data_IF_520625297844
#
_entry.id   IF_520625297844
#
_cell.length_a   1.000
_cell.length_b   1.000
_cell.length_c   1.000
_cell.angle_alpha   90.00
_cell.angle_beta   90.00
_cell.angle_gamma   90.00
#
_symmetry.space_group_name_H-M   'P 1'
#
loop_
_entity.id
_entity.type
_entity.pdbx_description
1 polymer ?
#
# COMPACT_ATOMS: atom_id res chain seq x y z
N UNK A 1 -31.33 14.54 -0.17
CA UNK A 1 -31.63 14.05 -1.30
C UNK A 1 -31.03 13.08 -2.03
N UNK A 2 -31.63 11.50 -1.59
CA UNK A 2 -31.39 10.83 -2.12
C UNK A 2 -31.90 10.17 -3.70
N UNK A 3 -30.49 10.34 -4.61
CA UNK A 3 -30.39 10.19 -5.64
C UNK A 3 -31.06 8.73 -5.51
N UNK A 4 -32.26 8.22 -6.36
CA UNK A 4 -33.17 6.97 -6.86
C UNK A 4 -32.03 6.10 -7.27
N UNK A 5 -31.87 5.09 -6.52
CA UNK A 5 -31.05 3.90 -6.90
C UNK A 5 -30.92 3.56 -8.03
N UNK A 6 -31.77 3.46 -9.35
CA UNK A 6 -32.34 3.56 -10.91
C UNK A 6 -30.88 4.98 -11.50
N UNK A 7 -31.25 6.18 -10.81
CA UNK A 7 -29.79 7.12 -11.16
C UNK A 7 -28.62 6.86 -10.99
N UNK A 8 -28.71 6.40 -10.06
CA UNK A 8 -27.30 6.03 -9.21
C UNK A 8 -26.76 4.80 -10.37
N UNK A 9 -27.30 3.95 -10.79
CA UNK A 9 -26.95 2.85 -11.56
C UNK A 9 -26.97 3.16 -12.66
N UNK A 10 -27.77 4.31 -13.59
CA UNK A 10 -27.46 4.99 -14.60
C UNK A 10 -26.05 5.74 -14.82
N UNK A 11 -25.85 6.53 -13.71
CA UNK A 11 -24.13 7.38 -13.88
C UNK A 11 -23.44 6.21 -13.55
N UNK A 12 -23.85 5.40 -13.18
CA UNK A 12 -22.62 3.68 -12.65
C UNK A 12 -22.44 3.26 -14.18
N UNK A 13 -23.58 3.22 -14.77
CA UNK A 13 -23.54 2.52 -16.43
C UNK A 13 -23.07 3.65 -17.13
N UNK A 14 -22.87 5.23 -16.76
CA UNK A 14 -22.23 6.26 -17.47
C UNK A 14 -20.65 5.96 -17.63
N UNK A 15 -19.96 5.60 -16.09
CA UNK A 15 -19.04 5.15 -15.13
C UNK A 15 -17.95 4.31 -16.36
N UNK A 16 -18.95 3.09 -16.26
CA UNK A 16 -19.35 1.91 -16.50
C UNK A 16 -18.92 1.03 -17.79
N UNK A 17 -19.42 1.82 -18.85
CA UNK A 17 -19.70 1.38 -20.07
C UNK A 17 -18.59 1.71 -20.46
N UNK A 18 -18.18 1.55 -21.80
CA UNK A 18 -17.07 1.96 -23.15
C UNK A 18 -17.07 3.21 -23.57
N UNK A 19 -17.44 4.16 -22.71
CA UNK A 19 -17.92 5.50 -23.84
C UNK A 19 -16.49 6.36 -23.86
N UNK A 20 -16.55 6.35 -25.60
CA UNK A 20 -14.94 6.99 -25.59
C UNK A 20 -15.22 8.24 -25.59
N UNK A 21 -15.95 9.05 -24.86
CA UNK A 21 -15.96 10.55 -24.33
C UNK A 21 -15.35 10.88 -23.12
N UNK A 22 -14.11 10.95 -22.60
CA UNK A 22 -13.08 11.19 -21.67
C UNK A 22 -13.66 12.01 -20.27
N UNK A 23 -15.00 13.14 -20.94
CA UNK A 23 -15.14 14.41 -20.46
C UNK A 23 -16.40 14.18 -19.42
N UNK A 24 -17.53 12.79 -19.53
CA UNK A 24 -18.74 12.38 -19.21
C UNK A 24 -18.03 11.34 -17.90
N UNK A 25 -17.37 10.42 -18.19
CA UNK A 25 -16.38 9.48 -17.37
C UNK A 25 -16.05 10.30 -16.01
N UNK A 26 -15.29 11.51 -16.34
CA UNK A 26 -14.24 12.63 -15.30
C UNK A 26 -15.74 13.29 -14.57
N UNK A 27 -16.72 13.30 -15.12
CA UNK A 27 -17.88 14.17 -14.86
C UNK A 27 -18.60 13.20 -13.72
N UNK A 28 -18.82 11.70 -13.84
CA UNK A 28 -19.34 10.93 -13.03
C UNK A 28 -18.97 10.66 -12.02
N UNK A 29 -17.32 10.50 -12.10
CA UNK A 29 -16.44 10.13 -11.17
C UNK A 29 -16.37 11.16 -10.08
N UNK A 30 -16.57 12.14 -10.42
CA UNK A 30 -16.11 13.23 -9.60
C UNK A 30 -17.74 13.26 -8.74
N UNK A 31 -18.70 13.57 -9.28
CA UNK A 31 -19.94 13.01 -8.77
C UNK A 31 -20.01 11.95 -7.58
N UNK A 32 -19.25 11.07 -7.93
CA UNK A 32 -19.27 9.78 -6.50
C UNK A 32 -18.10 10.01 -5.99
N UNK A 33 -17.18 10.85 -6.43
CA UNK A 33 -16.08 11.42 -5.21
C UNK A 33 -16.75 12.33 -4.37
N UNK A 34 -17.57 13.55 -4.83
CA UNK A 34 -18.24 13.95 -3.82
C UNK A 34 -19.35 13.36 -3.19
N UNK A 35 -20.23 12.10 -3.40
CA UNK A 35 -20.61 11.39 -2.96
C UNK A 35 -20.60 10.82 -1.53
N UNK A 36 -18.80 10.21 -2.01
CA UNK A 36 -18.21 9.46 -0.70
C UNK A 36 -17.49 10.49 0.27
N UNK A 37 -17.57 11.80 -0.24
CA UNK A 37 -16.69 13.00 0.84
C UNK A 37 -17.77 13.31 1.66
N UNK A 38 -19.09 13.27 1.36
CA UNK A 38 -20.28 13.55 2.06
C UNK A 38 -21.20 12.85 3.02
N UNK A 39 -20.12 11.50 3.42
CA UNK A 39 -20.70 10.51 4.25
C UNK A 39 -22.34 11.29 5.48
N UNK A 40 -21.73 12.03 5.98
CA UNK A 40 -22.39 12.55 7.23
C UNK A 40 -24.08 12.94 6.84
N UNK A 41 -24.19 13.29 5.49
CA UNK A 41 -25.40 13.60 5.03
C UNK A 41 -26.33 12.58 4.70
N UNK A 42 -25.77 11.74 4.28
CA UNK A 42 -26.48 10.32 4.02
C UNK A 42 -26.66 8.67 4.95
N UNK A 43 -25.99 8.85 5.87
CA UNK A 43 -25.71 7.75 7.01
C UNK A 43 -24.99 6.74 6.25
N UNK A 44 -24.24 6.86 5.25
CA UNK A 44 -23.16 6.18 4.50
C UNK A 44 -24.39 4.49 3.92
N UNK A 45 -25.45 4.93 3.60
CA UNK A 45 -26.24 3.76 2.71
C UNK A 45 -25.70 3.99 1.42
N UNK A 46 -25.83 5.15 0.93
CA UNK A 46 -25.91 5.30 -0.20
C UNK A 46 -24.32 5.11 -0.87
N UNK A 47 -23.78 5.37 0.53
CA UNK A 47 -22.49 4.84 0.00
C UNK A 47 -21.70 3.50 -0.39
N UNK A 48 -22.47 2.73 0.97
CA UNK A 48 -22.76 1.01 0.58
C UNK A 48 -23.33 0.43 -0.64
N UNK A 49 -24.51 1.22 -1.24
CA UNK A 49 -24.98 0.90 -2.49
C UNK A 49 -24.01 1.10 -3.42
N UNK A 50 -23.86 2.44 -3.21
CA UNK A 50 -22.96 2.74 -5.03
C UNK A 50 -21.46 1.65 -4.84
N UNK A 51 -20.67 1.59 -3.93
CA UNK A 51 -19.70 0.32 -3.69
C UNK A 51 -20.51 -0.88 -4.26
N UNK A 52 -21.21 -1.33 -3.63
CA UNK A 52 -21.70 -2.76 -4.27
C UNK A 52 -21.82 -2.77 -5.94
N UNK A 53 -22.88 -1.76 -6.60
CA UNK A 53 -22.87 -1.56 -7.70
C UNK A 53 -21.98 -1.57 -8.78
N UNK A 54 -20.60 -0.81 -7.74
CA UNK A 54 -19.59 -0.90 -8.87
C UNK A 54 -18.81 -2.36 -8.72
N UNK A 55 -18.65 -2.88 -7.36
CA UNK A 55 -18.20 -4.15 -7.64
C UNK A 55 -18.96 -5.49 -7.92
N UNK A 56 -20.48 -5.21 -8.19
CA UNK A 56 -21.24 -6.40 -9.09
C UNK A 56 -20.72 -5.57 -10.79
N UNK A 57 -20.70 -5.16 -11.18
CA UNK A 57 -20.24 -4.43 -12.46
C UNK A 57 -19.10 -4.84 -12.74
N UNK A 58 -17.84 -4.33 -11.58
CA UNK A 58 -16.72 -4.83 -11.71
C UNK A 58 -16.36 -6.39 -12.24
N UNK A 59 -17.33 -7.16 -11.25
CA UNK A 59 -17.88 -9.04 -11.07
C UNK A 59 -18.46 -8.74 -13.04
N UNK A 60 -19.37 -8.21 -13.22
CA UNK A 60 -20.04 -8.98 -14.61
C UNK A 60 -18.94 -8.83 -15.52
N UNK A 61 -18.50 -7.97 -15.65
CA UNK A 61 -17.65 -7.43 -17.12
C UNK A 61 -15.79 -8.48 -16.63
N UNK A 62 -15.75 -9.10 -16.06
CA UNK A 62 -14.31 -9.86 -15.46
C UNK A 62 -13.11 -8.68 -15.60
N UNK A 63 -13.75 -7.60 -14.58
CA UNK A 63 -12.48 -6.25 -14.37
C UNK A 63 -11.82 -6.14 -15.32
N UNK A 64 -12.75 -6.15 -16.76
CA UNK A 64 -12.10 -5.16 -17.72
C UNK A 64 -12.84 -3.59 -18.19
N UNK A 65 -12.41 -2.89 -16.93
CA UNK A 65 -12.57 -1.46 -16.70
C UNK A 65 -11.98 -0.20 -17.19
N UNK A 66 -12.30 0.91 -17.28
CA UNK A 66 -11.62 2.16 -16.87
C UNK A 66 -10.93 2.22 -15.96
N UNK A 67 -9.49 2.61 -15.36
CA UNK A 67 -9.29 2.98 -13.81
C UNK A 67 -9.66 3.55 -13.31
N UNK A 68 -10.41 4.53 -14.06
CA UNK A 68 -11.47 5.97 -13.12
C UNK A 68 -12.49 4.95 -12.27
N UNK A 69 -12.94 3.82 -12.72
CA UNK A 69 -13.74 2.84 -12.01
C UNK A 69 -13.75 2.29 -10.33
N UNK A 70 -12.50 2.39 -9.79
CA UNK A 70 -12.08 1.83 -9.02
C UNK A 70 -10.97 2.78 -8.06
N UNK A 71 -10.79 4.03 -9.04
CA UNK A 71 -9.55 5.00 -8.49
C UNK A 71 -10.54 5.65 -7.49
N UNK A 72 -12.67 5.98 -7.42
CA UNK A 72 -13.41 6.71 -6.84
C UNK A 72 -13.10 6.16 -5.47
N UNK A 73 -12.79 4.21 -5.09
CA UNK A 73 -12.70 4.05 -3.91
C UNK A 73 -11.39 4.77 -3.51
N UNK A 74 -10.56 5.58 -3.72
CA UNK A 74 -9.75 6.45 -2.79
C UNK A 74 -9.68 7.53 -2.31
N UNK A 75 -11.55 7.92 -2.42
CA UNK A 75 -11.86 9.05 -2.11
C UNK A 75 -13.06 8.58 -0.58
N UNK A 76 -13.20 7.14 -0.22
CA UNK A 76 -13.62 6.36 1.29
C UNK A 76 -12.83 7.34 2.29
N UNK A 77 -13.15 7.65 3.26
CA UNK A 77 -12.90 8.02 4.39
C UNK A 77 -13.30 7.01 5.63
N UNK A 78 -12.63 6.15 6.57
CA UNK A 78 -13.04 5.17 7.21
C UNK A 78 -12.76 5.88 8.46
N UNK A 79 -13.63 5.88 9.49
CA UNK A 79 -13.57 6.26 11.16
C UNK A 79 -12.71 5.31 12.34
N UNK A 80 -11.37 4.82 12.26
CA UNK A 80 -10.94 4.30 12.82
C UNK A 80 -11.02 3.86 13.96
N UNK A 81 -11.21 5.07 14.79
CA UNK A 81 -11.65 4.82 16.02
C UNK A 81 -13.50 3.94 16.39
N UNK A 82 -13.97 3.88 15.11
CA UNK A 82 -15.26 3.26 15.68
C UNK A 82 -15.30 1.59 15.33
N UNK A 83 -14.37 1.12 14.26
CA UNK A 83 -13.74 0.22 13.94
C UNK A 83 -12.67 -0.79 15.27
N UNK A 84 -11.82 -0.10 15.85
CA UNK A 84 -10.82 -0.29 16.89
C UNK A 84 -11.89 -0.53 18.24
N UNK A 85 -13.03 -0.58 18.34
CA UNK A 85 -13.91 -1.10 19.75
C UNK A 85 -14.16 -1.86 19.52
N UNK A 86 -14.36 -2.45 18.25
CA UNK A 86 -14.33 -4.28 18.63
C UNK A 86 -14.03 -4.88 19.15
N UNK A 87 -12.24 -4.86 19.16
CA UNK A 87 -11.59 -5.57 20.15
C UNK A 87 -11.47 -4.97 21.81
N UNK A 88 -11.84 -4.14 21.79
CA UNK A 88 -12.24 -3.74 23.23
C UNK A 88 -13.76 -4.27 23.85
N UNK A 89 -14.66 -4.35 23.04
CA UNK A 89 -15.96 -4.68 23.38
C UNK A 89 -15.57 -6.46 23.73
N UNK A 90 -14.77 -7.34 22.51
CA UNK A 90 -14.95 -8.63 23.27
C UNK A 90 -13.77 -8.83 24.21
N UNK A 91 -12.54 -8.03 24.50
CA UNK A 91 -12.34 -7.82 25.33
C UNK A 91 -12.93 -7.38 26.53
N UNK A 92 -13.94 -6.82 26.61
CA UNK A 92 -14.62 -6.57 27.80
C UNK A 92 -16.04 -7.21 27.82
N UNK A 93 -16.46 -8.18 26.90
CA UNK A 93 -17.34 -9.26 27.23
C UNK A 93 -16.87 -10.51 27.71
N UNK A 94 -15.65 -10.38 27.52
CA UNK A 94 -14.81 -11.97 28.35
C UNK A 94 -14.99 -11.29 29.81
N UNK A 95 -14.77 -9.96 30.32
CA UNK A 95 -14.57 -10.05 31.88
C UNK A 95 -16.47 -9.38 32.14
N UNK A 96 -16.99 -8.60 31.40
CA UNK A 96 -18.50 -8.76 32.69
C UNK A 96 -19.52 -10.03 32.81
N UNK A 97 -18.71 -11.33 32.67
CA UNK A 97 -19.41 -12.69 32.90
C UNK A 97 -19.58 -12.73 34.43
N UNK A 98 -18.15 -12.05 35.15
CA UNK A 98 -18.15 -12.33 36.58
C UNK A 98 -18.55 -11.55 37.77
N UNK A 99 -19.43 -10.30 36.94
CA UNK A 99 -20.29 -9.66 38.17
C UNK A 99 -21.35 -9.29 37.87
N UNK A 100 -22.43 -9.90 38.56
CA UNK A 100 -23.88 -9.29 38.80
C UNK A 100 -24.45 -10.55 39.46
N UNK A 101 -24.63 -10.55 40.89
CA UNK A 101 -25.48 -11.19 41.59
C UNK A 101 -26.00 -10.32 43.16
N UNK A 102 -26.65 -9.89 43.33
CA UNK A 102 -27.22 -9.46 44.26
C UNK A 102 -27.31 -7.56 43.90
N UNK A 103 -28.29 -7.10 43.97
CA UNK A 103 -29.50 -6.75 45.44
C UNK A 103 -30.97 -6.06 44.90
N UNK A 104 -31.89 -7.32 45.25
CA UNK A 104 -33.37 -6.26 45.37
C UNK A 104 -33.49 -4.89 46.35
N UNK A 105 -34.66 -4.45 45.83
CA UNK A 105 -35.89 -3.90 46.98
C UNK A 105 -35.68 -2.25 47.55
N UNK A 106 -37.04 -1.91 46.75
CA UNK A 106 -38.63 -1.05 47.80
C UNK A 106 -38.09 0.03 47.65
N UNK A 107 -39.15 0.80 46.71
CA UNK A 107 -40.15 1.83 47.51
C UNK A 107 -40.24 3.29 48.30
N UNK A 108 -40.15 4.01 47.48
CA UNK A 108 -41.67 4.97 48.14
C UNK A 108 -41.34 6.27 47.41
N UNK A 109 -43.08 6.59 46.78
CA UNK A 109 -43.28 7.95 46.41
C UNK A 109 -43.56 8.88 47.74
N UNK A 110 -43.59 10.54 47.10
CA UNK A 110 -44.38 11.56 48.07
C UNK A 110 -44.00 13.07 47.04
N UNK A 111 -45.35 13.54 46.98
CA UNK A 111 -45.10 14.53 45.84
C UNK A 111 -45.26 15.89 47.02
N UNK A 112 -44.65 17.33 47.02
CA UNK A 112 -45.60 18.09 47.28
C UNK A 112 -45.63 19.44 45.87
N UNK A 113 -46.44 19.88 45.74
CA UNK A 113 -47.25 20.86 44.73
C UNK A 113 -46.99 22.12 45.77
N UNK A 114 -46.65 23.43 45.12
CA UNK A 114 -47.31 24.28 44.59
C UNK A 114 -46.85 25.68 44.52
N UNK A 115 -47.27 26.66 43.74
CA UNK A 115 -47.15 27.89 43.37
C UNK A 115 -46.47 28.00 42.10
N UNK A 116 -45.96 27.56 41.10
CA UNK A 116 -45.37 27.81 39.96
C UNK A 116 -46.34 27.03 38.59
N UNK A 117 -47.32 27.27 38.60
CA UNK A 117 -47.92 26.21 37.10
C UNK A 117 -48.42 26.88 36.04
N UNK A 118 -48.02 27.84 35.91
CA UNK A 118 -47.71 28.90 34.57
C UNK A 118 -46.30 29.05 34.11
N UNK A 119 -45.09 29.33 34.29
CA UNK A 119 -43.61 29.01 34.42
C UNK A 119 -43.03 27.94 34.29
N UNK A 120 -43.73 27.02 35.14
CA UNK A 120 -43.36 25.61 34.68
C UNK A 120 -43.95 24.97 33.54
N UNK A 121 -45.12 25.42 33.23
CA UNK A 121 -45.82 24.89 32.03
C UNK A 121 -44.78 24.85 30.84
N UNK A 122 -44.54 26.19 30.90
CA UNK A 122 -43.47 27.26 29.72
C UNK A 122 -42.05 26.79 29.77
N UNK A 123 -41.59 26.35 30.88
CA UNK A 123 -40.21 25.89 30.97
C UNK A 123 -40.39 24.57 30.54
N UNK A 124 -41.33 23.20 31.12
CA UNK A 124 -41.38 22.47 30.99
C UNK A 124 -42.06 22.10 29.19
N UNK A 125 -42.74 23.45 28.72
CA UNK A 125 -42.74 22.70 26.94
C UNK A 125 -41.40 23.69 25.95
N UNK A 126 -40.68 24.47 26.53
CA UNK A 126 -39.76 24.58 25.85
C UNK A 126 -38.49 23.56 25.98
N UNK A 127 -38.09 22.72 27.52
CA UNK A 127 -37.36 21.86 27.03
C UNK A 127 -37.90 20.47 26.89
N UNK A 128 -39.62 20.42 26.54
CA UNK A 128 -39.88 19.32 25.81
C UNK A 128 -39.28 19.56 23.80
N UNK A 129 -39.92 20.91 23.95
CA UNK A 129 -39.70 21.52 22.53
C UNK A 129 -37.93 21.31 22.13
N UNK A 130 -37.32 21.43 23.28
CA UNK A 130 -35.80 21.49 22.93
C UNK A 130 -35.14 19.71 23.20
N UNK A 131 -35.26 18.84 24.21
CA UNK A 131 -35.34 17.81 24.12
C UNK A 131 -36.03 17.49 22.71
N UNK A 132 -36.76 17.81 22.48
CA UNK A 132 -38.15 17.05 20.84
C UNK A 132 -37.28 17.34 19.59
N UNK A 133 -36.57 18.66 20.10
CA UNK A 133 -35.28 18.77 18.77
C UNK A 133 -34.06 18.07 19.05
N UNK A 134 -33.68 17.91 20.11
CA UNK A 134 -32.70 17.20 20.46
C UNK A 134 -32.81 15.94 20.18
N UNK A 135 -34.19 15.37 20.78
CA UNK A 135 -34.37 13.66 20.20
C UNK A 135 -34.80 13.68 18.43
N UNK A 136 -35.30 14.75 17.95
CA UNK A 136 -34.87 14.88 16.68
C UNK A 136 -34.02 14.59 15.96
N UNK A 137 -32.98 15.35 16.41
CA UNK A 137 -31.58 15.81 15.82
C UNK A 137 -30.52 14.47 16.32
N UNK A 138 -30.61 13.64 17.41
CA UNK A 138 -30.36 12.38 17.56
C UNK A 138 -30.90 11.30 16.98
N UNK A 139 -33.03 11.10 16.44
CA UNK A 139 -32.38 10.38 15.50
C UNK A 139 -32.58 10.27 13.85
N UNK A 140 -32.11 11.68 13.63
CA UNK A 140 -31.67 12.03 12.85
C UNK A 140 -30.11 11.14 12.64
N UNK A 141 -29.15 11.07 13.77
CA UNK A 141 -27.75 10.60 13.58
C UNK A 141 -28.02 9.43 13.51
N UNK A 142 -27.79 8.62 12.72
CA UNK A 142 -27.90 6.99 12.65
C UNK A 142 -26.68 5.98 13.83
N UNK A 143 -27.02 5.09 14.17
CA UNK A 143 -27.10 4.68 15.57
C UNK A 143 -25.19 4.64 15.38
N UNK A 144 -24.28 5.18 16.05
CA UNK A 144 -22.72 4.30 15.97
C UNK A 144 -22.74 3.01 15.52
N UNK A 145 -23.19 2.28 16.34
CA UNK A 145 -23.76 0.96 15.87
C UNK A 145 -23.70 0.47 14.31
N UNK A 146 -24.70 1.21 13.93
CA UNK A 146 -25.39 0.92 12.15
C UNK A 146 -24.20 1.87 11.76
N UNK A 147 -23.77 2.55 11.34
CA UNK A 147 -22.61 3.58 10.76
C UNK A 147 -21.28 2.72 11.13
N UNK A 148 -21.28 1.75 11.70
CA UNK A 148 -20.50 1.06 12.24
C UNK A 148 -20.57 -0.47 11.38
N UNK A 149 -21.26 -0.66 11.55
CA UNK A 149 -21.88 -1.86 10.56
C UNK A 149 -21.73 -1.80 9.33
N UNK A 150 -22.06 -0.26 8.33
CA UNK A 150 -22.42 0.08 7.84
C UNK A 150 -20.64 0.26 6.86
N UNK A 151 -19.78 0.84 7.92
CA UNK A 151 -18.32 0.97 7.51
C UNK A 151 -17.59 -0.89 7.19
N UNK A 152 -17.99 -1.45 8.14
CA UNK A 152 -17.50 -2.72 8.10
C UNK A 152 -17.74 -3.55 6.99
N UNK A 153 -19.00 -3.04 6.34
CA UNK A 153 -19.83 -3.98 5.11
C UNK A 153 -19.52 -3.42 3.66
N UNK A 154 -18.99 -1.67 3.84
CA UNK A 154 -18.17 -1.15 2.72
C UNK A 154 -17.04 -1.60 2.88
N UNK A 155 -16.26 -1.94 3.58
CA UNK A 155 -14.92 -2.45 3.84
C UNK A 155 -14.80 -3.90 3.54
N UNK A 156 -15.87 -4.75 3.74
CA UNK A 156 -15.70 -5.94 2.90
C UNK A 156 -15.97 -6.08 1.58
N UNK A 157 -16.80 -5.00 0.96
CA UNK A 157 -17.09 -4.87 -0.79
C UNK A 157 -15.56 -4.46 -0.88
N UNK A 158 -15.34 -3.68 -0.73
CA UNK A 158 -13.92 -2.71 -0.77
C UNK A 158 -12.95 -3.70 -1.35
N UNK A 159 -12.53 -4.68 -0.47
CA UNK A 159 -11.61 -5.57 -0.63
C UNK A 159 -12.04 -6.84 -1.04
N UNK A 160 -13.12 -7.11 -0.91
CA UNK A 160 -13.47 -8.54 -1.91
C UNK A 160 -13.47 -8.31 -3.49
N UNK A 161 -14.02 -6.97 -3.61
CA UNK A 161 -13.42 -6.09 -5.12
C UNK A 161 -11.94 -6.33 -5.38
N UNK A 162 -10.97 -6.09 -4.21
CA UNK A 162 -9.89 -5.17 -5.11
C UNK A 162 -9.26 -7.06 -5.15
N UNK A 163 -9.75 -7.93 -4.31
CA UNK A 163 -8.85 -9.39 -4.13
C UNK A 163 -9.51 -9.73 -5.46
N UNK A 164 -10.66 -9.88 -6.28
CA UNK A 164 -11.18 -10.68 -7.27
C UNK A 164 -10.20 -9.70 -8.36
N UNK A 165 -10.14 -8.32 -8.40
CA UNK A 165 -9.02 -8.16 -9.16
C UNK A 165 -7.64 -8.62 -9.22
N UNK A 166 -7.08 -8.75 -8.08
CA UNK A 166 -6.00 -9.68 -7.80
C UNK A 166 -6.19 -10.54 -8.75
N UNK A 167 -6.91 -11.87 -8.21
CA UNK A 167 -6.93 -13.36 -8.78
C UNK A 167 -7.37 -13.41 -9.73
N UNK A 168 -8.49 -12.21 -11.00
CA UNK A 168 -8.08 -12.01 -12.19
C UNK A 168 -6.86 -11.94 -12.84
N UNK A 169 -6.34 -11.18 -12.09
CA UNK A 169 -4.89 -10.81 -12.80
C UNK A 169 -4.00 -11.64 -12.60
N UNK A 170 -3.80 -12.88 -11.61
CA UNK A 170 -2.94 -14.15 -11.16
C UNK A 170 -3.94 -14.87 -12.49
N UNK A 171 -4.83 -14.95 -12.70
CA UNK A 171 -5.48 -15.94 -13.81
C UNK A 171 -5.35 -15.56 -14.40
N UNK A 172 -5.36 -14.39 -15.52
CA UNK A 172 -4.99 -14.17 -16.63
C UNK A 172 -3.40 -14.45 -17.01
N UNK A 173 -2.55 -13.98 -16.09
CA UNK A 173 -1.29 -14.39 -15.93
C UNK A 173 -0.91 -15.88 -15.88
N UNK A 174 -1.57 -16.44 -15.31
CA UNK A 174 -1.51 -18.72 -15.45
C UNK A 174 -2.27 -19.31 -16.53
N UNK A 175 -3.29 -18.72 -17.09
CA UNK A 175 -4.21 -19.35 -18.32
C UNK A 175 -3.44 -18.89 -19.61
N UNK A 176 -2.83 -20.03 -20.40
CA UNK A 176 -2.44 -19.84 -22.09
C UNK A 176 -2.93 -21.34 -22.24
N UNK A 177 -3.71 -21.72 -22.70
CA UNK A 177 -4.28 -23.30 -23.23
C UNK A 177 -3.10 -23.23 -24.81
N UNK A 178 -2.18 -24.16 -24.64
CA UNK A 178 -1.70 -24.83 -25.84
C UNK A 178 -2.36 -24.86 -26.63
N UNK A 179 -2.73 -23.92 -27.44
CA UNK A 179 -3.36 -23.78 -28.88
C UNK A 179 -2.62 -23.01 -30.04
N UNK A 180 -1.81 -23.32 -30.80
CA UNK A 180 -2.22 -23.07 -32.36
C UNK A 180 -0.97 -21.73 -32.10
N UNK A 181 0.43 -21.77 -32.32
CA UNK A 181 1.31 -21.40 -33.51
C UNK A 181 0.67 -20.91 -34.49
N UNK A 182 0.40 -19.60 -34.85
CA UNK A 182 0.18 -19.26 -36.16
C UNK A 182 -0.29 -17.31 -36.21
N UNK A 183 -0.72 -16.83 -35.20
CA UNK A 183 -1.25 -15.46 -35.04
C UNK A 183 -0.36 -14.34 -34.52
N UNK A 184 -0.37 -14.30 -35.75
CA UNK A 184 0.43 -12.61 -35.61
C UNK A 184 0.02 -11.97 -34.10
N UNK A 185 1.01 -11.24 -33.57
CA UNK A 185 1.28 -10.41 -32.43
C UNK A 185 0.21 -9.81 -32.21
N UNK A 186 -0.66 -10.28 -31.16
CA UNK A 186 -2.36 -9.92 -30.79
C UNK A 186 -1.86 -9.17 -29.38
N UNK A 187 -2.54 -7.71 -29.55
CA UNK A 187 -1.89 -6.53 -28.72
C UNK A 187 -1.99 -7.54 -26.96
N UNK A 188 -1.16 -6.68 -26.00
CA UNK A 188 -1.15 -7.33 -24.77
C UNK A 188 -2.85 -6.52 -24.40
N UNK A 189 -4.04 -7.43 -23.77
CA UNK A 189 -4.65 -7.30 -22.77
C UNK A 189 -4.48 -6.45 -21.64
N UNK A 190 -5.34 -5.56 -21.91
CA UNK A 190 -4.81 -4.30 -20.65
C UNK A 190 -5.12 -5.07 -19.66
N UNK A 191 -4.53 -4.46 -18.90
CA UNK A 191 -4.72 -4.90 -16.98
C UNK A 191 -5.08 -3.59 -16.15
N UNK A 192 -6.32 -2.89 -17.12
CA UNK A 192 -6.57 -1.29 -16.29
C UNK A 192 -6.41 -0.90 -14.92
N UNK A 193 -6.91 -2.31 -13.95
CA UNK A 193 -7.41 -1.88 -12.58
C UNK A 193 -6.42 -3.05 -11.97
N UNK A 194 -5.34 -2.85 -12.31
CA UNK A 194 -4.22 -3.27 -11.34
C UNK A 194 -3.71 -2.45 -10.76
N UNK A 195 -3.06 -1.41 -11.21
CA UNK A 195 -2.56 0.06 -10.27
C UNK A 195 -3.80 0.90 -9.80
N UNK A 196 -5.07 1.38 -10.09
CA UNK A 196 -5.98 1.44 -8.77
C UNK A 196 -6.53 0.56 -7.49
N UNK A 197 -6.20 -0.61 -7.69
CA UNK A 197 -6.37 -1.26 -7.35
C UNK A 197 -4.88 -1.25 -6.03
N UNK A 198 -3.88 -1.60 -6.40
CA UNK A 198 -2.47 -1.63 -5.54
C UNK A 198 -2.68 -0.47 -4.85
N UNK A 199 -3.19 0.75 -5.63
CA UNK A 199 -3.17 2.19 -4.89
C UNK A 199 -4.01 2.42 -3.82
N UNK A 200 -5.05 1.87 -4.02
CA UNK A 200 -6.44 1.51 -2.73
C UNK A 200 -5.90 0.59 -1.66
N UNK A 201 -5.33 -0.89 -2.32
CA UNK A 201 -4.51 -1.48 -1.33
C UNK A 201 -3.52 -0.81 -0.05
N UNK A 202 -2.68 0.24 -0.82
CA UNK A 202 -1.85 0.79 -0.16
C UNK A 202 -2.22 1.84 0.40
N UNK A 203 -3.00 2.34 0.59
CA UNK A 203 -4.09 3.58 1.24
C UNK A 203 -5.27 2.67 2.64
N UNK A 204 -5.59 1.89 2.03
CA UNK A 204 -6.36 1.24 3.40
C UNK A 204 -5.45 -0.09 3.83
N UNK A 205 -4.22 -0.17 4.06
CA UNK A 205 -3.28 -1.01 4.31
C UNK A 205 -3.48 -1.61 5.84
N UNK A 206 -3.81 -0.62 6.86
CA UNK A 206 -3.96 -0.12 7.91
C UNK A 206 -5.53 -0.63 8.54
N UNK A 207 -6.56 -0.93 7.56
CA UNK A 207 -8.00 -1.45 7.88
C UNK A 207 -7.95 -3.14 7.48
N UNK A 208 -6.94 -3.71 7.09
CA UNK A 208 -6.66 -5.01 6.31
C UNK A 208 -7.15 -6.29 7.88
N UNK A 209 -7.39 -7.37 7.72
CA UNK A 209 -7.84 -8.15 8.54
C UNK A 209 -6.77 -8.90 8.63
N UNK A 210 -6.15 -9.51 9.55
CA UNK A 210 -4.76 -10.26 9.90
C UNK A 210 -5.26 -11.62 8.92
N UNK A 211 -6.74 -12.23 9.19
CA UNK A 211 -7.13 -13.33 8.40
C UNK A 211 -7.00 -13.34 6.63
N UNK A 212 -7.16 -12.14 6.54
CA UNK A 212 -6.56 -11.97 4.67
C UNK A 212 -5.17 -11.75 4.14
N UNK A 213 -4.10 -10.87 5.45
CA UNK A 213 -2.98 -10.83 5.10
C UNK A 213 -1.81 -11.79 4.01
N UNK A 214 -2.41 -12.93 5.21
CA UNK A 214 -1.59 -14.14 4.22
C UNK A 214 -1.89 -14.03 2.88
N UNK A 215 -3.41 -14.57 1.92
CA UNK A 215 -3.44 -14.75 1.32
C UNK A 215 -3.19 -12.99 0.15
N UNK A 216 -3.33 -12.15 0.76
CA UNK A 216 -2.95 -10.91 -0.15
C UNK A 216 -1.28 -11.09 -0.02
N UNK A 217 -0.28 -11.26 0.76
CA UNK A 217 1.30 -11.28 0.34
C UNK A 217 1.26 -12.57 -0.28
N UNK A 218 0.81 -13.48 -0.54
CA UNK A 218 1.13 -14.58 -1.38
C UNK A 218 0.78 -14.08 -3.21
N UNK A 219 -0.64 -13.39 -3.00
CA UNK A 219 -0.97 -12.82 -4.24
C UNK A 219 0.23 -11.97 -4.74
N UNK A 220 0.70 -10.88 -3.78
CA UNK A 220 1.79 -9.79 -4.34
C UNK A 220 2.84 -10.55 -4.52
N UNK A 221 3.33 -11.53 -4.10
CA UNK A 221 4.45 -12.07 -4.03
C UNK A 221 4.57 -12.83 -5.82
N UNK A 222 3.57 -13.59 -5.80
CA UNK A 222 3.11 -13.94 -7.16
C UNK A 222 3.23 -13.17 -8.47
N UNK A 223 2.50 -12.00 -8.20
CA UNK A 223 2.50 -10.82 -9.30
C UNK A 223 4.25 -10.49 -8.58
N UNK A 224 4.82 -10.28 -8.19
CA UNK A 224 5.75 -9.24 -7.87
C UNK A 224 6.90 -10.60 -8.66
N UNK A 225 7.15 -11.73 -8.26
CA UNK A 225 8.28 -13.01 -9.04
C UNK A 225 8.39 -12.52 -10.70
N UNK A 226 7.32 -11.92 -11.37
CA UNK A 226 7.24 -11.85 -12.61
C UNK A 226 7.49 -13.31 -13.60
N UNK A 227 6.83 -14.40 -13.55
CA UNK A 227 6.90 -15.90 -14.07
C UNK A 227 8.72 -16.18 -14.61
N UNK A 228 9.05 -16.58 -13.42
CA UNK A 228 10.71 -16.62 -13.44
C UNK A 228 10.82 -17.47 -12.97
N UNK A 229 10.02 -18.77 -13.39
CA UNK A 229 10.60 -20.28 -13.08
C UNK A 229 10.38 -21.42 -14.20
N UNK A 230 12.20 -21.12 -14.95
CA UNK A 230 11.92 -22.52 -15.39
C UNK A 230 12.91 -22.37 -16.54
N UNK A 231 14.08 -22.81 -16.74
CA UNK A 231 15.04 -22.53 -17.78
C UNK A 231 14.40 -22.88 -19.05
N UNK A 232 15.05 -22.44 -20.14
CA UNK A 232 15.99 -22.72 -21.15
C UNK A 232 14.11 -23.00 -22.24
N UNK A 233 13.51 -21.70 -22.72
CA UNK A 233 13.04 -21.71 -24.42
C UNK A 233 12.54 -20.53 -24.66
N UNK A 234 12.92 -19.91 -25.63
CA UNK A 234 13.17 -18.17 -26.23
C UNK A 234 11.36 -18.12 -26.63
N UNK A 235 10.45 -17.84 -25.84
CA UNK A 235 8.71 -17.69 -25.73
C UNK A 235 9.18 -16.87 -25.01
N UNK A 236 8.85 -15.25 -26.00
CA UNK A 236 8.25 -14.33 -25.20
C UNK A 236 7.08 -13.95 -25.02
N UNK A 237 7.34 -13.91 -23.49
CA UNK A 237 5.95 -14.13 -22.72
C UNK A 237 5.48 -12.23 -23.04
N UNK A 238 4.33 -12.57 -23.90
CA UNK A 238 3.71 -11.26 -24.31
C UNK A 238 2.81 -10.78 -23.14
N UNK A 239 2.55 -11.27 -21.35
CA UNK A 239 1.77 -11.10 -20.46
C UNK A 239 2.46 -10.97 -19.38
N UNK A 240 3.65 -10.27 -19.37
CA UNK A 240 4.48 -10.21 -18.37
C UNK A 240 4.17 -8.81 -17.43
N UNK A 241 3.87 -9.04 -16.50
CA UNK A 241 3.39 -6.67 -15.53
C UNK A 241 4.71 -6.39 -15.38
N UNK A 242 4.36 -4.98 -15.71
CA UNK A 242 5.69 -4.16 -16.17
C UNK A 242 6.70 -3.79 -15.02
N UNK A 243 7.72 -3.48 -15.13
CA UNK A 243 8.62 -3.20 -13.73
C UNK A 243 7.82 -2.74 -12.72
N UNK A 244 7.32 -1.34 -13.40
CA UNK A 244 6.68 -0.23 -12.34
C UNK A 244 5.33 -1.10 -11.68
N UNK A 245 4.52 -2.29 -12.18
CA UNK A 245 3.48 -3.03 -11.62
C UNK A 245 4.19 -3.78 -10.58
N UNK A 246 5.26 -4.48 -11.08
CA UNK A 246 5.86 -5.38 -10.09
C UNK A 246 6.43 -4.53 -8.28
N UNK A 247 7.19 -3.80 -9.16
CA UNK A 247 7.82 -2.80 -7.86
C UNK A 247 6.54 -2.14 -7.24
N UNK A 248 5.60 -1.81 -7.49
CA UNK A 248 4.17 -1.88 -6.87
C UNK A 248 3.48 -2.55 -6.16
N UNK A 249 3.70 -3.67 -6.62
CA UNK A 249 3.18 -5.32 -5.65
C UNK A 249 4.39 -4.94 -4.44
N UNK A 250 5.52 -4.87 -4.69
CA UNK A 250 6.49 -5.06 -3.52
C UNK A 250 6.25 -4.01 -2.75
N UNK A 251 5.95 -2.51 -3.54
CA UNK A 251 5.96 -1.36 -2.36
C UNK A 251 3.97 -1.76 -1.18
N UNK A 252 3.28 -2.09 -2.05
CA UNK A 252 1.76 -2.50 -1.01
C UNK A 252 2.34 -3.51 0.19
N UNK A 253 3.25 -4.73 -0.44
CA UNK A 253 3.67 -6.00 0.65
C UNK A 253 4.26 -5.25 1.65
N UNK A 254 4.90 -4.60 1.67
CA UNK A 254 6.13 -3.83 2.30
C UNK A 254 4.76 -2.39 3.52
N UNK A 255 3.69 -1.94 2.66
CA UNK A 255 2.92 -0.81 3.67
C UNK A 255 2.13 -1.55 4.28
N UNK A 256 1.69 -2.55 3.88
CA UNK A 256 0.82 -3.71 4.54
C UNK A 256 1.51 -4.33 5.55
N UNK A 257 2.74 -4.95 5.86
CA UNK A 257 3.09 -5.60 6.78
C UNK A 257 3.96 -4.14 8.04
N UNK A 258 4.17 -3.23 7.15
CA UNK A 258 4.65 -2.43 8.06
C UNK A 258 3.20 -1.55 9.43
N UNK A 259 2.32 -1.76 9.08
CA UNK A 259 0.96 -1.51 9.56
C UNK A 259 0.56 -2.60 11.17
N UNK A 260 0.97 -4.21 10.76
CA UNK A 260 0.59 -4.83 11.13
C UNK A 260 1.78 -5.54 12.17
N UNK A 261 2.63 -4.61 12.63
CA UNK A 261 3.77 -4.97 12.81
C UNK A 261 4.30 -6.54 13.64
N UNK A 262 3.80 -7.02 14.53
CA UNK A 262 4.17 -8.18 15.35
C UNK A 262 2.88 -9.31 14.91
N UNK A 263 2.15 -9.51 13.78
CA UNK A 263 0.76 -10.20 14.00
C UNK A 263 1.04 -11.10 12.95
N UNK A 264 1.72 -11.29 12.17
CA UNK A 264 2.11 -12.57 11.71
C UNK A 264 4.01 -12.28 10.96
N UNK A 265 4.04 -13.46 11.37
CA UNK A 265 6.06 -14.16 11.08
C UNK A 265 6.06 -14.45 9.56
N UNK A 266 5.37 -13.57 8.07
CA UNK A 266 5.37 -13.62 7.35
C UNK A 266 7.10 -13.51 6.65
N UNK A 267 7.21 -13.92 5.74
CA UNK A 267 8.72 -13.71 5.44
C UNK A 267 9.27 -13.08 4.01
N UNK A 268 9.77 -11.49 4.42
CA UNK A 268 9.78 -10.46 3.29
C UNK A 268 11.18 -10.81 2.38
N UNK A 269 12.15 -11.71 2.57
CA UNK A 269 12.98 -12.52 2.01
C UNK A 269 13.01 -12.29 0.94
N UNK A 270 11.75 -12.81 0.30
CA UNK A 270 11.43 -13.16 -1.07
C UNK A 270 11.07 -11.24 -2.06
N UNK A 271 10.31 -11.05 -1.66
CA UNK A 271 10.32 -9.41 -2.12
C UNK A 271 11.52 -8.48 -2.43
N UNK A 272 12.84 -8.77 -1.06
CA UNK A 272 14.55 -8.29 -1.24
C UNK A 272 15.35 -8.53 -2.58
N UNK A 273 14.35 -10.46 -3.00
CA UNK A 273 14.97 -11.04 -3.79
C UNK A 273 14.14 -10.33 -5.32
N UNK A 274 13.19 -9.98 -5.00
CA UNK A 274 12.18 -9.27 -6.33
C UNK A 274 12.71 -7.92 -6.19
N UNK A 275 12.55 -7.50 -5.63
CA UNK A 275 13.13 -5.88 -5.58
C UNK A 275 14.68 -6.00 -6.23
N UNK A 276 15.63 -6.75 -5.78
CA UNK A 276 16.98 -7.12 -6.10
C UNK A 276 17.14 -7.25 -7.96
N UNK A 277 15.71 -8.35 -8.38
CA UNK A 277 16.02 -8.64 -9.67
C UNK A 277 15.37 -7.30 -10.56
N UNK A 278 14.37 -6.79 -10.39
CA UNK A 278 13.54 -5.66 -10.53
C UNK A 278 14.35 -4.28 -10.67
N UNK A 279 15.71 -3.71 -9.94
CA UNK A 279 16.55 -2.80 -10.44
C UNK A 279 17.22 -3.37 -11.42
N UNK A 280 17.68 -4.96 -11.75
CA UNK A 280 18.54 -5.04 -12.75
C UNK A 280 17.57 -4.88 -13.88
N UNK A 281 16.79 -5.31 -13.92
CA UNK A 281 15.55 -5.34 -15.49
C UNK A 281 14.59 -3.77 -15.56
N UNK A 282 15.05 -2.64 -14.47
CA UNK A 282 14.67 -1.76 -14.77
C UNK A 282 14.98 -0.70 -16.24
N UNK A 283 14.36 -0.12 -16.78
CA UNK A 283 14.39 0.61 -17.93
C UNK A 283 14.47 2.38 -17.84
N UNK A 284 15.49 2.86 -17.77
CA UNK A 284 15.34 4.46 -17.80
C UNK A 284 14.62 4.78 -19.01
N UNK A 285 13.16 5.48 -18.84
CA UNK A 285 12.25 5.85 -20.00
C UNK A 285 11.08 5.25 -20.58
N UNK A 286 11.66 4.06 -20.11
CA UNK A 286 10.05 3.16 -20.32
C UNK A 286 9.12 3.06 -18.77
N UNK A 287 10.24 3.23 -17.88
CA UNK A 287 9.68 2.72 -15.80
C UNK A 287 9.42 4.42 -15.36
N UNK A 288 9.05 3.93 -14.38
CA UNK A 288 8.32 5.22 -13.52
C UNK A 288 9.87 5.69 -12.49
N UNK A 289 10.29 6.08 -12.41
CA UNK A 289 11.63 6.52 -11.76
C UNK A 289 10.76 6.85 -10.22
N UNK A 290 9.71 7.13 -9.93
CA UNK A 290 9.07 7.97 -8.88
C UNK A 290 9.03 6.71 -8.08
N UNK A 291 8.49 5.41 -9.10
CA UNK A 291 8.14 4.14 -8.05
C UNK A 291 8.93 3.46 -7.64
N UNK A 292 10.41 3.73 -8.30
CA UNK A 292 10.84 2.60 -8.09
C UNK A 292 11.76 3.55 -6.90
N UNK A 293 12.09 4.85 -6.81
CA UNK A 293 12.38 5.89 -5.58
C UNK A 293 11.80 5.31 -4.61
N UNK A 294 10.21 5.16 -4.78
CA UNK A 294 9.35 5.25 -3.33
C UNK A 294 9.62 3.83 -2.96
N UNK A 295 9.71 2.50 -3.69
CA UNK A 295 10.36 1.38 -3.42
C UNK A 295 11.37 1.22 -2.69
N UNK A 296 12.71 1.71 -3.37
CA UNK A 296 14.21 1.91 -2.40
C UNK A 296 13.71 2.75 -0.95
N UNK A 297 12.96 3.53 -1.07
CA UNK A 297 12.79 4.50 0.44
C UNK A 297 12.16 3.46 1.17
N UNK A 298 11.20 2.83 0.92
CA UNK A 298 10.08 2.06 1.66
C UNK A 298 10.88 0.69 2.37
N UNK A 299 11.39 0.34 1.14
CA UNK A 299 12.08 -1.10 1.08
C UNK A 299 13.47 -1.35 1.92
N UNK A 300 14.51 -0.36 1.98
CA UNK A 300 15.68 -0.36 1.93
C UNK A 300 15.81 0.85 3.29
N UNK A 301 15.21 2.04 3.45
CA UNK A 301 15.68 3.15 3.99
C UNK A 301 14.78 2.92 5.71
N UNK A 302 14.05 2.23 5.55
CA UNK A 302 13.28 2.03 7.24
C UNK A 302 14.22 1.30 8.05
N UNK A 303 13.88 1.69 9.69
CA UNK A 303 15.01 1.09 10.53
C UNK A 303 14.85 -0.62 10.89
N UNK A 304 14.76 -1.38 9.86
CA UNK A 304 14.96 -2.99 10.18
C UNK A 304 16.12 -3.08 9.47
N UNK A 305 17.04 -4.10 10.65
CA UNK A 305 17.84 -4.21 10.12
C UNK A 305 18.43 -5.37 9.40
N UNK A 306 19.02 -5.22 8.14
CA UNK A 306 18.85 -5.91 7.16
C UNK A 306 20.34 -6.56 7.25
N UNK A 307 20.74 -8.23 6.69
CA UNK A 307 21.48 -8.89 6.58
C UNK A 307 22.49 -7.78 5.80
N UNK A 308 23.66 -7.94 6.54
CA UNK A 308 25.30 -7.06 5.78
C UNK A 308 25.84 -7.67 4.14
N UNK A 309 25.33 -9.39 4.20
CA UNK A 309 25.35 -9.24 2.64
C UNK A 309 24.32 -8.72 1.84
N UNK A 310 23.00 -8.68 2.01
CA UNK A 310 22.45 -8.13 1.50
C UNK A 310 22.45 -6.83 1.29
N UNK A 311 22.61 -5.95 1.91
CA UNK A 311 22.93 -4.72 2.40
C UNK A 311 23.57 -4.11 0.91
N UNK A 312 25.20 -4.97 1.28
CA UNK A 312 26.12 -4.51 0.54
C UNK A 312 25.89 -4.98 -1.14
N UNK A 313 25.07 -6.05 -1.15
CA UNK A 313 24.52 -6.23 -2.55
C UNK A 313 23.25 -5.06 -3.19
N UNK A 314 22.86 -4.84 -2.27
CA UNK A 314 21.84 -3.30 -3.26
C UNK A 314 22.81 -2.55 -3.08
N UNK A 315 24.05 -1.98 -2.07
CA UNK A 315 24.45 -0.70 -2.40
C UNK A 315 25.44 -1.15 -3.80
N UNK A 316 25.90 -2.10 -4.05
CA UNK A 316 26.74 -2.22 -5.24
C UNK A 316 25.83 -2.28 -6.34
N UNK A 317 25.04 -3.01 -6.34
CA UNK A 317 23.70 -2.80 -7.38
C UNK A 317 23.27 -1.47 -8.06
N UNK A 318 22.53 -0.90 -6.98
CA UNK A 318 22.62 0.97 -7.04
C UNK A 318 23.64 1.76 -7.42
N UNK A 319 24.70 1.89 -7.03
CA UNK A 319 26.06 2.37 -7.53
C UNK A 319 26.26 1.97 -9.28
N UNK A 320 26.18 0.36 -9.30
CA UNK A 320 26.35 0.35 -10.65
C UNK A 320 25.00 0.58 -11.56
N UNK A 321 23.34 0.75 -11.41
CA UNK A 321 22.47 1.16 -12.26
C UNK A 321 22.79 2.85 -12.33
N UNK A 322 23.54 3.71 -11.15
CA UNK A 322 23.22 5.21 -11.12
C UNK A 322 24.41 5.25 -12.65
N UNK A 323 25.14 4.65 -12.77
CA UNK A 323 25.81 5.10 -14.33
C UNK A 323 24.95 5.22 -15.33
N UNK A 324 23.60 4.04 -15.34
CA UNK A 324 23.32 4.12 -16.62
C UNK A 324 21.94 4.88 -16.51
N UNK A 325 21.23 5.39 -15.99
CA UNK A 325 19.90 5.95 -15.87
C UNK A 325 20.10 7.44 -15.59
N UNK A 326 18.54 8.24 -15.89
CA UNK A 326 18.71 9.72 -15.62
C UNK A 326 19.47 10.19 -14.17
N UNK A 327 19.30 11.25 -14.70
CA UNK A 327 20.05 12.02 -13.00
C UNK A 327 19.05 12.14 -12.16
N UNK A 328 17.70 12.00 -12.34
CA UNK A 328 16.24 11.94 -10.92
C UNK A 328 16.60 10.28 -10.45
N UNK A 329 16.79 9.59 -11.09
CA UNK A 329 16.82 8.03 -10.71
C UNK A 329 18.25 7.46 -10.33
N UNK A 330 19.49 8.56 -10.79
CA UNK A 330 20.64 8.13 -10.14
C UNK A 330 20.82 8.97 -8.90
N UNK A 331 20.11 10.06 -8.57
CA UNK A 331 20.11 10.56 -7.76
C UNK A 331 19.10 9.90 -6.10
N UNK A 332 18.15 9.38 -6.86
CA UNK A 332 17.59 8.45 -5.71
C UNK A 332 18.07 7.26 -5.32
N UNK A 333 18.70 6.57 -6.68
CA UNK A 333 19.76 5.34 -6.54
C UNK A 333 20.87 5.76 -5.08
N UNK A 334 21.78 6.40 -5.44
CA UNK A 334 22.99 7.10 -4.73
C UNK A 334 22.18 7.85 -3.18
N UNK A 335 21.13 8.86 -2.93
CA UNK A 335 20.50 8.59 -1.60
C UNK A 335 20.54 7.59 -0.63
N UNK A 336 20.22 6.26 -1.09
CA UNK A 336 19.76 5.45 -1.06
C UNK A 336 20.87 4.72 -0.50
N UNK A 337 21.78 4.75 -1.69
CA UNK A 337 23.41 4.40 -0.94
C UNK A 337 23.76 5.19 0.09
N UNK A 338 23.36 6.13 0.07
CA UNK A 338 24.38 7.06 1.32
C UNK A 338 23.76 6.23 2.84
N UNK A 339 22.30 6.83 2.80
CA UNK A 339 21.27 6.01 3.92
C UNK A 339 22.31 4.78 4.02
N UNK A 340 22.06 3.73 3.21
CA UNK A 340 22.55 2.34 3.91
C UNK A 340 23.92 2.18 3.95
N UNK A 341 25.03 2.93 3.82
CA UNK A 341 26.26 3.14 4.16
C UNK A 341 26.61 3.58 5.31
N UNK A 342 25.42 4.58 6.02
CA UNK A 342 25.23 5.70 7.24
C UNK A 342 25.12 4.47 8.19
N UNK A 343 23.29 3.44 8.10
CA UNK A 343 23.00 3.18 8.86
C UNK A 343 23.73 1.72 8.90
N UNK A 344 24.80 1.28 7.65
CA UNK A 344 24.97 -0.16 8.01
C UNK A 344 26.74 0.25 8.08
N UNK A 345 27.45 0.49 9.09
CA UNK A 345 28.88 0.86 8.86
C UNK A 345 29.93 -0.16 8.73
N UNK A 346 29.36 -1.28 8.61
CA UNK A 346 30.91 -2.80 8.33
C UNK A 346 30.71 -2.82 6.72
N UNK A 347 29.56 -2.09 5.88
CA UNK A 347 29.37 -2.15 4.44
C UNK A 347 30.47 -1.00 3.91
N UNK A 348 30.76 0.15 5.07
CA UNK A 348 32.36 0.48 4.37
C UNK A 348 33.20 0.11 3.64
N UNK A 349 33.32 -1.01 4.44
CA UNK A 349 34.85 -1.55 3.48
C UNK A 349 34.75 -1.59 2.74
N UNK A 350 33.56 -1.63 1.46
CA UNK A 350 33.07 -1.53 -0.14
C UNK A 350 33.60 0.03 -0.55
N UNK A 351 34.28 0.83 -0.09
CA UNK A 351 34.57 2.33 -0.12
C UNK A 351 36.34 1.68 0.50
N UNK A 352 36.94 0.82 0.81
CA UNK A 352 37.94 0.70 0.63
C UNK A 352 39.04 -0.13 -0.30
N UNK A 353 39.57 -0.07 -1.02
CA UNK A 353 40.49 -0.77 -2.04
C UNK A 353 41.70 -1.20 -0.99
N UNK A 354 41.65 -2.30 0.00
CA UNK A 354 42.99 -3.26 0.36
C UNK A 354 42.79 -4.25 -0.98
N UNK A 355 44.21 -4.74 -0.95
CA UNK A 355 44.41 -5.76 -1.68
C UNK A 355 43.77 -6.77 -0.93
N UNK A 356 42.70 -7.06 -1.97
CA UNK A 356 42.06 -8.33 -1.08
C UNK A 356 40.86 -8.44 -0.86
N UNK A 357 39.93 -7.10 -0.96
CA UNK A 357 38.67 -7.13 -0.58
C UNK A 357 38.10 -6.95 0.58
N UNK A 358 38.74 -6.70 1.38
CA UNK A 358 38.58 -6.27 2.97
C UNK A 358 38.56 -7.63 3.57
N UNK A 359 38.83 -7.27 4.95
CA UNK A 359 39.28 -8.37 6.10
C UNK A 359 37.66 -9.19 6.51
N UNK A 360 36.54 -9.09 5.28
CA UNK A 360 35.23 -9.25 5.35
C UNK A 360 34.61 -10.32 4.39
N UNK A 361 35.50 -10.46 3.34
CA UNK A 361 34.92 -11.27 2.40
C UNK A 361 34.19 -12.39 2.89
N UNK A 362 32.88 -12.44 2.69
CA UNK A 362 32.03 -13.56 2.79
C UNK A 362 32.55 -15.05 2.86
N UNK A 363 31.51 -16.06 2.13
CA UNK A 363 31.87 -17.08 1.75
C UNK A 363 32.29 -17.23 0.19
N UNK A 364 31.72 -16.36 -1.08
CA UNK A 364 31.95 -15.67 -1.96
C UNK A 364 32.84 -14.92 -2.33
N UNK A 365 33.71 -15.21 -2.70
CA UNK A 365 35.49 -14.49 -3.00
C UNK A 365 35.21 -13.79 -4.87
N UNK A 366 34.08 -13.64 -4.96
CA UNK A 366 33.89 -12.38 -6.00
C UNK A 366 32.61 -12.56 -6.25
N UNK A 367 32.59 -11.02 -6.70
CA UNK A 367 31.17 -10.26 -6.90
C UNK A 367 30.61 -10.82 -8.43
N UNK A 368 29.36 -11.25 -8.43
CA UNK A 368 28.79 -11.89 -9.52
C UNK A 368 27.57 -11.21 -9.62
N UNK A 369 27.61 -10.12 -10.87
CA UNK A 369 26.60 -9.26 -10.81
C UNK A 369 25.55 -9.42 -11.41
N UNK A 370 25.08 -10.79 -12.19
CA UNK A 370 24.03 -11.40 -12.45
C UNK A 370 23.02 -12.03 -11.21
N UNK A 371 23.63 -12.38 -10.22
CA UNK A 371 23.29 -13.39 -9.05
C UNK A 371 21.75 -12.61 -8.98
N UNK A 372 20.64 -13.63 -8.65
CA UNK A 372 19.41 -12.95 -8.26
C UNK A 372 19.16 -13.40 -6.96
N UNK A 373 19.94 -13.70 -5.99
CA UNK A 373 19.66 -13.47 -4.47
C UNK A 373 20.88 -12.80 -4.14
N UNK A 374 20.49 -11.40 -3.14
CA UNK A 374 21.38 -10.49 -2.87
C UNK A 374 22.22 -11.32 -1.82
N UNK A 375 21.85 -12.26 -0.99
CA UNK A 375 22.76 -12.67 -0.25
C UNK A 375 23.70 -13.85 -0.94
N UNK A 376 23.99 -13.67 -1.69
CA UNK A 376 24.97 -14.91 -3.21
C UNK A 376 25.58 -14.20 -3.66
N UNK A 377 25.27 -12.90 -3.55
CA UNK A 377 26.04 -11.90 -4.85
C UNK A 377 27.45 -11.73 -4.48
N UNK A 378 28.36 -11.87 -3.26
CA UNK A 378 29.46 -11.89 -3.10
C UNK A 378 29.65 -10.26 -3.13
N UNK A 379 28.94 -9.05 -2.98
CA UNK A 379 29.28 -7.88 -3.27
C UNK A 379 29.74 -7.34 -2.46
N UNK A 380 30.14 -7.80 -0.95
CA UNK A 380 31.72 -7.66 0.35
C UNK A 380 32.64 -8.30 -0.33
N UNK A 381 33.18 -8.53 -1.37
CA UNK A 381 34.48 -9.12 -2.16
C UNK A 381 34.76 -7.73 -3.34
N UNK A 382 33.99 -6.92 -3.40
CA UNK A 382 33.79 -5.43 -4.42
C UNK A 382 34.11 -4.35 -3.82
N UNK A 383 34.67 -3.69 -4.31
CA UNK A 383 34.57 -1.84 -4.15
C UNK A 383 33.99 -1.07 -5.36
N UNK A 384 33.65 -0.55 -4.16
CA UNK A 384 32.52 0.71 -5.36
C UNK A 384 33.31 1.92 -5.83
N UNK A 385 33.70 1.24 -6.62
CA UNK A 385 34.43 2.36 -8.09
C UNK A 385 33.43 2.75 -9.05
N UNK A 386 32.17 2.46 -8.63
CA UNK A 386 30.95 3.18 -9.53
C UNK A 386 30.69 4.79 -8.82
N UNK A 387 31.32 5.04 -7.85
CA UNK A 387 31.18 6.45 -7.21
C UNK A 387 32.48 6.84 -7.87
N UNK A 388 33.67 6.66 -8.34
CA UNK A 388 34.87 7.37 -8.64
C UNK A 388 34.58 8.06 -10.55
N UNK A 389 34.08 7.09 -11.10
CA UNK A 389 33.29 8.04 -12.34
C UNK A 389 31.97 8.66 -12.21
N UNK A 390 31.11 8.34 -11.32
CA UNK A 390 30.07 9.49 -10.40
C UNK A 390 30.61 10.59 -9.97
N UNK A 391 32.07 10.96 -9.54
CA UNK A 391 32.18 11.77 -8.73
C UNK A 391 32.67 13.19 -10.16
N UNK A 392 32.90 13.13 -11.52
CA UNK A 392 32.71 13.54 -12.73
C UNK A 392 31.89 13.47 -13.35
N UNK A 393 30.19 12.69 -12.76
CA UNK A 393 29.27 13.44 -13.52
C UNK A 393 28.90 14.72 -14.04
N UNK A 394 28.20 14.80 -15.11
CA UNK A 394 28.07 16.44 -15.37
C UNK A 394 26.84 16.71 -14.83
N UNK A 395 25.81 16.24 -14.27
CA UNK A 395 25.42 17.17 -13.36
C UNK A 395 25.58 17.23 -11.67
N UNK A 396 25.81 18.68 -11.10
CA UNK A 396 26.67 19.05 -10.15
C UNK A 396 26.62 18.05 -8.48
N UNK A 397 25.81 18.16 -8.62
CA UNK A 397 24.44 17.46 -7.36
C UNK A 397 24.76 16.38 -7.25
N UNK A 398 25.05 15.12 -8.52
CA UNK A 398 25.60 14.12 -8.47
C UNK A 398 26.84 13.98 -8.07
N UNK A 399 27.57 14.49 -8.86
CA UNK A 399 29.22 14.61 -8.50
C UNK A 399 29.68 14.73 -7.49
N UNK A 400 28.59 15.63 -6.21
CA UNK A 400 29.21 16.36 -5.37
C UNK A 400 28.29 15.11 -4.39
N UNK A 401 27.65 14.30 -4.49
CA UNK A 401 26.96 13.27 -3.74
C UNK A 401 27.94 12.27 -3.80
N UNK A 402 28.59 11.83 -5.29
CA UNK A 402 29.47 10.94 -4.92
C UNK A 402 30.40 11.11 -4.27
N UNK A 403 31.17 12.19 -4.76
CA UNK A 403 32.42 12.37 -3.92
C UNK A 403 31.81 12.83 -2.42
N UNK A 404 30.77 13.03 -1.79
CA UNK A 404 30.61 12.95 -0.54
C UNK A 404 30.45 11.75 0.24
N UNK A 405 29.48 10.65 -0.65
CA UNK A 405 29.94 9.41 -0.26
C UNK A 405 31.37 8.59 -0.19
N UNK A 406 32.26 8.63 -0.89
CA UNK A 406 33.32 8.03 -0.94
C UNK A 406 33.70 8.47 0.36
N UNK A 407 34.06 10.14 0.77
CA UNK A 407 34.44 10.49 2.38
C UNK A 407 33.37 10.13 3.19
N UNK A 408 32.61 9.35 3.30
CA UNK A 408 31.57 8.84 4.21
C UNK A 408 32.65 8.76 5.76
N UNK A 409 33.43 8.18 5.40
CA UNK A 409 34.67 7.26 6.05
C UNK A 409 35.28 8.64 6.90
N UNK A 410 36.04 9.63 6.98
CA UNK A 410 36.38 10.53 7.52
C UNK A 410 35.42 11.02 8.55
N UNK A 411 34.25 10.79 8.55
CA UNK A 411 33.22 12.05 9.45
C UNK A 411 33.11 11.22 10.88
N UNK A 412 32.97 10.44 10.75
CA UNK A 412 32.62 9.23 12.12
C UNK A 412 34.07 8.61 12.44
N UNK A 413 35.22 9.48 12.11
CA UNK A 413 36.29 9.26 12.88
C UNK A 413 36.59 10.44 14.23
N UNK A 414 35.72 11.60 13.80
CA UNK A 414 35.58 12.95 14.18
C UNK A 414 34.93 12.79 15.38
N UNK A 415 33.78 11.54 15.75
CA UNK A 415 33.05 11.35 17.01
C UNK A 415 33.52 10.27 17.82
N UNK A 416 34.50 9.40 17.62
CA UNK A 416 34.95 8.18 18.32
C UNK A 416 36.24 8.92 19.07
N UNK A 417 36.78 10.48 18.44
CA UNK A 417 37.83 10.87 19.36
C UNK A 417 37.22 11.76 20.21
N UNK A 418 36.23 11.96 20.22
CA UNK A 418 35.50 13.06 21.18
C UNK A 418 35.09 12.17 22.75
N UNK A 419 34.95 11.56 22.54
CA UNK A 419 34.78 9.97 23.48
C UNK A 419 36.12 9.53 24.33
N UNK A 420 37.23 10.01 24.45
CA UNK A 420 37.88 9.77 25.41
C UNK A 420 38.51 11.15 26.51
#
# INVERSE_FOLDING_TARGET
>A
MCLPADDLSKLLLCICLKFPFSFYRKLCCSTIKSLFTNEGKHGGEVTLEAVRLIADHVKAHNCQFHPDSVDVFLSLSFNEDLLKYEKKEEDQKLKNKNSKKRKNMEASNQLVENDRKRSRQESISKTREEVEADYKAASFAPDVMERRQMQTATLSVVFETYFRILKHTMQSIRVRPEANAGALSTAVEPLPLLAPCLKGLAKFSHLIDLDFMGDLMNHLKALASGSSYSGNTSDKCSKCLTVSERLQCCIVAFKVMRNNLDALNVDLQDFFIHLYNLVLEYNPGRDQGEVLAEALKIMLCDDKQHDMQKTAAFIKRLATISLCVGSADSMAALVTVKNLLQKNVKCRNLLENDIGGGSVSGTIPKYLPYSTDPNLSGALASVLWELNLLSSHYHPAISTLASGISRIMFHTAKWQYKIK
#
